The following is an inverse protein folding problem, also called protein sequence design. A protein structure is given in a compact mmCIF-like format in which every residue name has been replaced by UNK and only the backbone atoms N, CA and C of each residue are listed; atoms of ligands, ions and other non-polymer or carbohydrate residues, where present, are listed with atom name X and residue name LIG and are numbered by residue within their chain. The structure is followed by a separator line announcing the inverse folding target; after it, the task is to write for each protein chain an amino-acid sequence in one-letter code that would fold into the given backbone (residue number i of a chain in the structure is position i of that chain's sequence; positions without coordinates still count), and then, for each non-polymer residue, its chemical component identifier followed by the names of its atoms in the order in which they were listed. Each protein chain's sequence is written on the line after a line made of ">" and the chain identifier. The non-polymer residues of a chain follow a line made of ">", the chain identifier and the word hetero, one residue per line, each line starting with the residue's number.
data_IF_808016478711
#
_entry.id   IF_808016478711
#
_cell.length_a   1.000
_cell.length_b   1.000
_cell.length_c   1.000
_cell.angle_alpha   90.00
_cell.angle_beta   90.00
_cell.angle_gamma   90.00
#
_symmetry.space_group_name_H-M   'P 1'
#
loop_
_entity.id
_entity.type
_entity.pdbx_description
1 polymer ?
#
# COMPACT_ATOMS: atom_id res chain seq x y z
N UNK A 1 -9.85 15.47 -13.76
CA UNK A 1 -8.88 15.36 -13.00
C UNK A 1 -7.39 15.47 -13.20
N UNK A 2 -6.50 16.39 -13.02
CA UNK A 2 -5.30 16.31 -13.33
C UNK A 2 -4.21 16.09 -11.87
N UNK A 3 -3.27 15.43 -11.90
CA UNK A 3 -2.38 15.38 -10.84
C UNK A 3 -0.78 15.16 -11.80
N UNK A 4 0.05 15.51 -10.68
CA UNK A 4 1.65 16.00 -11.19
C UNK A 4 2.03 14.71 -11.02
N UNK A 5 2.70 14.50 -12.12
CA UNK A 5 4.18 13.03 -12.07
C UNK A 5 4.87 13.77 -11.94
N UNK A 6 5.43 13.16 -11.00
CA UNK A 6 7.37 13.47 -9.99
C UNK A 6 7.92 12.15 -10.35
N UNK A 7 9.29 12.66 -10.71
CA UNK A 7 10.49 11.48 -10.42
C UNK A 7 10.58 11.53 -9.26
N UNK A 8 10.80 10.04 -8.87
CA UNK A 8 11.58 9.60 -7.76
C UNK A 8 13.29 8.16 -7.83
N UNK A 9 14.13 8.37 -7.39
CA UNK A 9 15.29 8.05 -7.32
C UNK A 9 15.09 6.69 -6.00
N UNK A 10 14.89 5.67 -6.32
CA UNK A 10 15.42 4.47 -5.25
C UNK A 10 16.28 4.18 -5.45
N UNK A 11 16.66 3.58 -3.90
CA UNK A 11 17.62 2.87 -3.40
C UNK A 11 18.49 2.06 -4.31
N UNK A 12 18.71 1.30 -4.80
CA UNK A 12 18.62 0.69 -6.00
C UNK A 12 18.76 1.47 -7.31
N UNK A 13 18.88 2.83 -7.13
CA UNK A 13 19.72 3.72 -8.34
C UNK A 13 18.21 3.74 -9.78
N UNK A 14 17.36 2.84 -9.80
CA UNK A 14 16.36 3.06 -10.40
C UNK A 14 15.38 4.29 -10.29
N UNK A 15 14.78 4.70 -11.38
CA UNK A 15 13.38 6.07 -11.37
C UNK A 15 12.51 5.01 -11.25
N UNK A 16 11.68 5.85 -10.65
CA UNK A 16 9.83 5.54 -10.28
C UNK A 16 9.26 7.13 -11.12
N UNK A 17 8.24 6.70 -11.70
CA UNK A 17 7.11 7.97 -12.04
C UNK A 17 6.37 7.75 -10.52
N UNK A 18 6.12 9.04 -10.09
CA UNK A 18 4.92 9.00 -8.87
C UNK A 18 3.96 9.69 -9.24
N UNK A 19 2.98 9.50 -8.90
CA UNK A 19 1.53 10.61 -9.31
C UNK A 19 1.20 11.31 -7.71
N UNK A 20 1.42 12.18 -7.65
CA UNK A 20 1.14 13.40 -6.56
C UNK A 20 -0.49 13.19 -6.45
N UNK A 21 -0.53 12.46 -5.58
CA UNK A 21 -2.61 12.24 -5.40
C UNK A 21 -2.96 13.28 -4.24
N UNK A 22 -2.17 14.29 -3.58
CA UNK A 22 -2.47 14.85 -2.73
C UNK A 22 -3.80 15.95 -3.08
N UNK A 23 -4.26 16.36 -4.24
CA UNK A 23 -5.43 17.25 -4.42
C UNK A 23 -6.88 16.04 -4.35
N UNK A 24 -6.93 14.88 -4.84
CA UNK A 24 -7.49 13.75 -4.85
C UNK A 24 -7.80 13.19 -3.32
N UNK A 25 -6.74 12.90 -2.75
CA UNK A 25 -6.71 12.06 -1.05
C UNK A 25 -8.07 13.02 -0.06
N UNK A 26 -7.63 14.20 -0.61
CA UNK A 26 -8.57 15.53 0.13
C UNK A 26 -9.85 15.60 -0.51
N UNK A 27 -10.11 15.50 -1.27
CA UNK A 27 -11.17 15.36 -2.33
C UNK A 27 -12.21 14.41 -2.07
N UNK A 28 -11.53 13.07 -1.88
CA UNK A 28 -12.30 11.85 -1.82
C UNK A 28 -12.50 11.32 0.19
N UNK A 29 -13.61 10.88 0.46
CA UNK A 29 -13.77 10.68 1.58
C UNK A 29 -12.97 9.31 1.97
N UNK A 30 -12.47 9.54 3.44
CA UNK A 30 -12.00 8.41 3.76
C UNK A 30 -12.68 7.10 4.00
N UNK A 31 -12.56 5.90 3.36
CA UNK A 31 -12.80 4.60 3.04
C UNK A 31 -11.92 4.32 4.68
N UNK A 32 -12.59 4.22 6.00
CA UNK A 32 -12.16 4.16 7.63
C UNK A 32 -12.63 2.51 7.47
N UNK A 33 -12.19 1.63 7.38
CA UNK A 33 -12.12 0.37 7.49
C UNK A 33 -11.36 0.09 8.49
N UNK A 34 -11.13 -0.44 10.11
CA UNK A 34 -10.09 -0.67 10.75
C UNK A 34 -9.36 -1.41 10.39
N UNK A 35 -7.95 -1.34 10.18
CA UNK A 35 -6.85 -2.04 9.80
C UNK A 35 -6.81 -2.76 11.54
N UNK A 36 -7.06 -4.37 11.44
CA UNK A 36 -7.01 -5.09 12.97
C UNK A 36 -5.59 -4.79 13.46
N UNK A 37 -5.39 -4.72 14.83
CA UNK A 37 -4.27 -4.03 15.28
C UNK A 37 -3.51 -5.22 15.42
N UNK A 38 -1.99 -5.26 15.85
CA UNK A 38 -0.87 -6.64 15.39
C UNK A 38 -1.11 -7.55 16.10
N UNK A 39 -1.50 -7.29 17.79
CA UNK A 39 -1.70 -7.97 18.71
C UNK A 39 -3.31 -8.58 18.82
N UNK A 40 -4.28 -7.97 17.68
CA UNK A 40 -5.52 -8.92 17.25
C UNK A 40 -5.15 -10.22 16.04
N UNK A 41 -4.38 -9.93 15.00
CA UNK A 41 -3.71 -10.58 14.27
C UNK A 41 -2.91 -11.79 15.30
N UNK A 42 -2.07 -11.64 15.98
CA UNK A 42 -1.18 -12.36 16.82
C UNK A 42 -2.69 -13.23 17.34
N UNK A 43 -3.07 -13.13 18.22
CA UNK A 43 -4.17 -13.92 19.10
C UNK A 43 -4.99 -14.46 18.40
N UNK A 44 -5.69 -14.29 16.97
CA UNK A 44 -6.22 -14.52 16.18
C UNK A 44 -5.40 -15.89 15.85
N UNK A 45 -4.21 -16.08 15.56
CA UNK A 45 -3.75 -17.27 14.62
C UNK A 45 -2.62 -18.06 15.27
N UNK A 46 -3.06 -17.84 16.87
CA UNK A 46 -2.67 -18.23 17.77
C UNK A 46 -3.06 -19.85 18.47
N UNK A 47 -2.72 -20.80 18.41
CA UNK A 47 -3.08 -22.50 18.43
C UNK A 47 -3.21 -23.20 16.82
N UNK A 48 -2.81 -22.29 15.86
CA UNK A 48 -2.60 -22.93 14.39
C UNK A 48 -1.07 -23.65 13.85
N UNK A 49 -1.16 -24.54 13.68
CA UNK A 49 -0.33 -25.69 13.41
C UNK A 49 1.09 -25.13 12.40
N UNK A 50 0.13 -24.38 11.04
CA UNK A 50 0.84 -23.68 10.22
C UNK A 50 0.19 -22.64 9.79
N UNK A 51 1.33 -21.53 9.52
CA UNK A 51 0.96 -20.10 9.20
C UNK A 51 1.12 -19.88 7.47
N UNK A 52 0.62 -19.15 6.12
CA UNK A 52 1.52 -19.28 5.05
C UNK A 52 0.87 -17.24 4.93
N UNK A 53 1.91 -16.84 4.41
CA UNK A 53 2.23 -15.28 3.81
C UNK A 53 1.84 -15.42 2.56
N UNK A 54 1.03 -14.12 1.84
CA UNK A 54 0.55 -14.23 0.37
C UNK A 54 0.98 -12.22 0.31
N UNK A 55 2.04 -12.75 -0.82
CA UNK A 55 2.72 -11.26 -0.97
C UNK A 55 1.28 -10.62 -2.58
N UNK A 56 0.96 -9.68 -2.33
CA UNK A 56 0.32 -8.97 -3.29
C UNK A 56 1.09 -8.08 -4.13
N UNK A 57 2.15 -7.96 -4.09
CA UNK A 57 3.35 -6.68 -4.61
C UNK A 57 3.08 -6.15 -6.12
N UNK A 58 2.60 -6.78 -7.06
CA UNK A 58 2.19 -6.97 -7.95
C UNK A 58 0.48 -5.91 -7.68
N UNK A 59 -0.61 -5.96 -7.05
CA UNK A 59 -1.62 -4.93 -7.13
C UNK A 59 -1.30 -3.88 -6.83
N UNK A 60 -0.24 -3.12 -6.99
CA UNK A 60 -0.72 -1.64 -7.69
C UNK A 60 0.50 -1.74 -8.87
N UNK A 61 -0.46 -1.61 -9.61
CA UNK A 61 0.43 -1.14 -11.19
C UNK A 61 1.73 0.03 -11.20
N UNK A 62 2.55 -0.98 -11.67
CA UNK A 62 3.93 0.17 -11.80
C UNK A 62 3.72 0.26 -13.75
N UNK A 63 3.18 1.14 -13.89
CA UNK A 63 3.50 2.05 -15.07
C UNK A 63 4.51 1.41 -15.89
N UNK A 64 4.73 1.40 -16.59
CA UNK A 64 6.03 0.84 -17.54
C UNK A 64 6.87 1.97 -17.49
#
# INVERSE_FOLDING_TARGET
>A
WVSNSVLVKKYNGKWRVCINFTNLNKACPKDSFPLPRIDQLVDSTVGHELLSFMDASLATTKYP
#
